data_IF_300932028571
#
_entry.id   IF_300932028571
#
_cell.length_a   1.000
_cell.length_b   1.000
_cell.length_c   1.000
_cell.angle_alpha   90.00
_cell.angle_beta   90.00
_cell.angle_gamma   90.00
#
_symmetry.space_group_name_H-M   'P 1'
#
loop_
_entity.id
_entity.type
_entity.pdbx_description
1 polymer ?
#
# COMPACT_ATOMS: atom_id res chain seq x y z
N UNK A 1 16.25 -7.69 38.97
CA UNK A 1 16.33 -6.95 37.55
C UNK A 1 14.65 -6.14 36.74
N UNK A 2 15.04 -5.18 37.03
CA UNK A 2 13.47 -4.51 35.92
C UNK A 2 14.00 -4.85 34.55
N UNK A 3 13.67 -5.63 33.81
CA UNK A 3 12.94 -5.71 32.28
C UNK A 3 12.25 -5.00 32.31
N UNK A 4 12.68 -3.94 30.96
CA UNK A 4 12.30 -2.53 30.47
C UNK A 4 10.88 -3.53 29.34
N UNK A 5 10.12 -3.57 29.58
CA UNK A 5 8.95 -4.03 28.82
C UNK A 5 8.71 -3.08 27.49
N UNK A 6 9.11 -3.61 26.23
CA UNK A 6 9.19 -3.39 25.00
C UNK A 6 7.56 -2.86 24.87
N UNK A 7 7.30 -1.60 24.88
CA UNK A 7 5.84 -1.12 24.48
C UNK A 7 5.23 -1.52 23.08
N UNK A 8 4.08 -2.74 23.36
CA UNK A 8 3.71 -3.36 22.02
C UNK A 8 2.52 -2.38 21.90
N UNK A 9 2.76 -1.98 19.97
CA UNK A 9 1.47 -1.81 19.72
C UNK A 9 0.00 -2.48 19.55
N UNK A 10 -1.11 -1.96 19.94
CA UNK A 10 -2.45 -2.43 20.39
C UNK A 10 -2.97 -2.00 19.10
N UNK A 11 -3.87 -3.30 18.43
CA UNK A 11 -5.19 -3.07 17.74
C UNK A 11 -6.01 -2.42 18.40
N UNK A 12 -6.98 -1.30 17.99
CA UNK A 12 -7.89 -0.52 18.31
C UNK A 12 -9.06 -0.73 17.64
N UNK A 13 -9.04 -0.94 16.21
CA UNK A 13 -10.56 -1.11 15.79
C UNK A 13 -9.60 -2.39 14.77
N UNK A 14 -10.93 -3.16 13.66
CA UNK A 14 -10.31 -3.70 12.62
C UNK A 14 -11.87 -3.99 11.61
N UNK A 15 -12.03 -3.98 10.76
CA UNK A 15 -13.43 -3.78 10.05
C UNK A 15 -14.02 -5.37 10.25
N UNK A 16 -14.76 -5.74 10.47
CA UNK A 16 -15.67 -7.03 10.97
C UNK A 16 -15.12 -8.00 9.83
N UNK A 17 -14.80 -8.56 10.21
CA UNK A 17 -14.57 -10.02 9.75
C UNK A 17 -12.76 -9.65 8.99
N UNK A 18 -12.56 -9.19 9.10
CA UNK A 18 -10.83 -9.17 8.53
C UNK A 18 -9.82 -8.50 9.25
N UNK A 19 -9.32 -9.49 9.14
CA UNK A 19 -7.83 -9.01 10.33
C UNK A 19 -6.13 -8.05 9.70
N UNK A 20 -6.65 -8.44 8.28
CA UNK A 20 -5.78 -7.71 7.43
C UNK A 20 -5.61 -6.56 7.31
N UNK A 21 -6.62 -5.98 8.02
CA UNK A 21 -6.70 -4.20 7.94
C UNK A 21 -7.00 -3.70 9.46
N UNK A 22 -6.23 -3.25 9.99
CA UNK A 22 -6.30 -3.28 11.35
C UNK A 22 -6.01 -1.07 11.87
N UNK A 23 -6.32 -0.86 12.66
CA UNK A 23 -6.07 0.73 13.21
C UNK A 23 -5.39 -0.19 14.47
N UNK A 24 -4.14 0.46 14.99
CA UNK A 24 -2.99 0.36 15.59
C UNK A 24 -2.72 1.57 16.14
N UNK A 25 -2.35 1.40 17.69
CA UNK A 25 -2.02 2.39 18.47
C UNK A 25 -0.84 2.17 18.99
N UNK A 26 -0.05 2.82 19.89
CA UNK A 26 1.35 2.99 20.54
C UNK A 26 1.74 4.24 21.39
N UNK A 27 1.23 4.46 22.49
CA UNK A 27 0.73 5.77 22.58
C UNK A 27 -0.29 7.01 22.26
N UNK A 28 0.52 8.30 21.40
CA UNK A 28 -0.50 8.83 21.25
C UNK A 28 -0.35 8.64 19.54
N UNK A 29 0.71 7.78 19.10
CA UNK A 29 0.64 7.67 17.78
C UNK A 29 -0.17 6.44 17.42
N UNK A 30 -0.90 6.77 16.28
CA UNK A 30 -1.70 6.09 15.55
C UNK A 30 -1.64 6.09 13.95
N UNK A 31 -1.99 4.40 13.56
CA UNK A 31 -2.21 4.25 12.28
C UNK A 31 -2.77 2.98 11.65
N UNK A 32 -2.85 2.50 10.45
CA UNK A 32 -3.52 1.47 10.00
C UNK A 32 -2.34 0.52 9.16
N UNK A 33 -2.75 -0.49 9.43
CA UNK A 33 -1.72 -1.57 9.07
C UNK A 33 -2.76 -2.38 8.48
N UNK A 34 -1.91 -2.83 7.03
CA UNK A 34 -2.31 -3.26 6.09
C UNK A 34 -1.62 -4.47 5.51
N UNK A 35 -2.19 -5.79 5.60
CA UNK A 35 -1.24 -6.88 4.93
C UNK A 35 -1.46 -7.16 3.17
N UNK A 36 -0.72 -6.03 3.16
CA UNK A 36 -0.58 -6.08 1.32
C UNK A 36 0.56 -5.31 1.30
N UNK A 37 1.39 -4.79 -0.02
CA UNK A 37 2.14 -4.06 -0.17
C UNK A 37 1.88 -2.71 -0.63
N UNK A 38 2.67 -1.64 -0.29
CA UNK A 38 2.32 -0.57 -1.01
C UNK A 38 2.01 0.25 -2.28
N UNK A 39 2.80 -1.04 -3.11
CA UNK A 39 1.97 -0.79 -4.81
C UNK A 39 0.65 -1.09 -4.74
N UNK A 40 0.06 -1.99 -3.81
CA UNK A 40 -1.48 -2.18 -3.96
C UNK A 40 -2.32 -1.29 -2.77
N UNK A 41 -1.52 -0.67 -1.55
CA UNK A 41 -2.32 0.35 -1.11
C UNK A 41 -2.57 1.45 -1.78
N UNK A 42 -1.18 2.34 -2.23
CA UNK A 42 -1.25 3.64 -2.85
C UNK A 42 -2.44 3.67 -3.38
N UNK A 43 -2.62 3.14 -4.79
CA UNK A 43 -3.72 3.16 -5.58
C UNK A 43 -5.18 3.39 -4.71
N UNK A 44 -5.54 2.48 -3.64
CA UNK A 44 -6.72 2.33 -3.21
C UNK A 44 -6.76 3.99 -1.88
N UNK A 45 -5.14 4.06 -1.42
CA UNK A 45 -5.18 4.88 -0.91
C UNK A 45 -5.46 6.41 -1.65
N UNK A 46 -5.01 6.82 -2.49
CA UNK A 46 -5.49 7.70 -3.46
C UNK A 46 -6.77 8.11 -3.90
N UNK A 47 -7.49 6.92 -4.62
CA UNK A 47 -9.02 6.35 -4.87
C UNK A 47 -9.73 7.37 -3.77
N UNK A 48 -9.82 6.60 -2.44
CA UNK A 48 -10.17 7.24 -1.31
C UNK A 48 -10.04 8.40 -1.08
N UNK A 49 -9.06 9.46 -1.21
CA UNK A 49 -9.26 11.14 -1.26
C UNK A 49 -9.66 11.96 -2.31
N UNK A 50 -9.56 11.44 -3.62
CA UNK A 50 -10.36 11.07 -5.05
C UNK A 50 -12.08 11.48 -4.89
N UNK A 51 -12.35 9.80 -3.96
CA UNK A 51 -13.94 10.24 -4.06
C UNK A 51 -14.26 10.53 -2.86
N UNK A 52 -13.27 11.32 -1.82
CA UNK A 52 -14.02 11.83 -0.76
C UNK A 52 -14.50 13.50 -1.09
N UNK A 53 -15.33 14.03 0.15
CA UNK A 53 -15.26 15.47 -0.10
C UNK A 53 -14.68 16.49 -0.22
N UNK A 54 -13.46 15.83 -0.05
CA UNK A 54 -11.82 16.92 0.28
C UNK A 54 -11.03 17.28 -0.83
N UNK A 55 -10.71 18.21 -1.39
CA UNK A 55 -9.61 18.00 -2.70
C UNK A 55 -8.05 17.55 -2.39
N UNK A 56 -7.61 16.76 -2.99
CA UNK A 56 -5.92 16.72 -2.91
C UNK A 56 -5.44 17.57 -3.88
N UNK A 57 -4.68 17.98 -3.19
CA UNK A 57 -3.60 19.12 -3.05
C UNK A 57 -2.46 18.54 -4.29
N UNK A 58 -1.75 18.07 -3.37
CA UNK A 58 -0.35 16.70 -3.91
C UNK A 58 -0.67 15.32 -3.49
N UNK A 59 -0.13 14.27 -4.93
CA UNK A 59 0.14 12.93 -4.52
C UNK A 59 0.95 12.51 -5.35
N UNK A 60 2.63 11.68 -4.43
CA UNK A 60 3.14 11.40 -4.83
C UNK A 60 3.76 10.03 -4.61
N UNK A 61 3.57 9.16 -6.05
CA UNK A 61 3.82 8.14 -5.29
C UNK A 61 5.46 7.37 -4.88
N UNK A 62 6.34 8.07 -5.11
CA UNK A 62 7.50 7.70 -4.92
C UNK A 62 7.39 8.07 -3.35
N UNK A 63 7.39 9.39 -2.61
CA UNK A 63 7.54 9.46 -1.20
C UNK A 63 6.35 8.96 -0.71
N UNK A 64 5.35 8.50 -1.04
CA UNK A 64 4.19 7.73 -0.66
C UNK A 64 3.27 8.41 0.02
N UNK A 65 3.25 10.27 -0.21
CA UNK A 65 2.53 11.31 0.66
C UNK A 65 1.26 11.74 -0.44
N UNK A 66 0.24 12.13 0.25
CA UNK A 66 -0.91 12.60 0.10
C UNK A 66 -0.96 13.65 0.37
N UNK A 67 -1.35 14.91 -0.28
CA UNK A 67 -1.75 16.03 0.68
C UNK A 67 -3.43 16.29 0.55
N UNK A 68 -4.05 16.68 0.98
CA UNK A 68 -5.44 17.46 1.21
C UNK A 68 -6.00 18.14 1.75
N UNK A 69 -6.76 19.14 1.18
CA UNK A 69 -7.14 20.48 1.34
C UNK A 69 -7.85 20.20 2.44
N UNK A 70 -7.99 20.63 4.00
CA UNK A 70 -8.74 19.90 4.89
C UNK A 70 -9.50 21.62 5.21
N UNK A 71 -8.77 22.24 5.71
CA UNK A 71 -9.56 23.97 5.48
C UNK A 71 -8.87 25.29 5.29
N UNK A 72 -9.10 26.45 5.24
CA UNK A 72 -8.10 27.38 5.20
C UNK A 72 -6.32 27.47 6.20
N UNK A 73 -6.60 27.35 7.23
CA UNK A 73 -5.68 26.90 8.06
C UNK A 73 -4.92 25.69 8.06
N UNK A 74 -5.53 24.61 7.94
CA UNK A 74 -5.04 23.29 8.19
C UNK A 74 -5.12 22.36 7.00
N UNK A 75 -3.99 21.71 6.61
CA UNK A 75 -4.31 20.46 5.82
C UNK A 75 -3.68 18.88 6.37
N UNK A 76 -4.65 18.04 5.20
CA UNK A 76 -4.33 16.65 5.93
C UNK A 76 -3.20 16.25 5.22
N UNK A 77 -1.99 15.53 5.93
CA UNK A 77 -1.23 14.59 5.29
C UNK A 77 -1.54 13.51 5.51
N UNK A 78 -1.59 12.21 4.31
CA UNK A 78 -0.95 11.08 4.69
C UNK A 78 -0.09 10.25 3.78
N UNK A 79 0.30 9.80 4.80
CA UNK A 79 1.57 9.20 4.33
C UNK A 79 1.58 7.56 4.00
N UNK A 80 1.73 6.62 3.29
CA UNK A 80 1.69 5.40 2.72
C UNK A 80 3.13 4.92 2.86
N UNK A 81 3.32 4.19 4.06
CA UNK A 81 4.96 3.31 3.80
C UNK A 81 5.00 1.92 4.17
N UNK A 82 6.06 1.57 3.45
CA UNK A 82 6.31 -0.06 3.60
C UNK A 82 6.39 -0.13 5.28
N UNK A 83 5.41 -1.60 5.55
CA UNK A 83 5.53 -1.31 6.51
C UNK A 83 7.04 -2.58 7.65
N UNK A 84 6.56 -3.15 8.43
CA UNK A 84 7.61 -3.94 9.12
C UNK A 84 8.20 -5.06 8.51
N UNK A 85 6.78 -5.55 8.60
CA UNK A 85 6.36 -6.76 7.87
C UNK A 85 6.91 -7.05 6.08
N UNK A 86 7.27 -7.76 5.91
CA UNK A 86 8.21 -8.43 3.99
C UNK A 86 6.50 -7.63 3.10
N UNK A 87 5.64 -8.06 3.71
CA UNK A 87 4.17 -8.08 2.74
C UNK A 87 3.13 -6.78 3.33
N UNK A 88 3.38 -5.70 4.00
CA UNK A 88 2.57 -4.91 4.65
C UNK A 88 2.70 -3.44 4.64
N UNK A 89 1.91 -2.62 4.56
CA UNK A 89 1.93 -0.96 4.32
C UNK A 89 1.31 -1.27 6.01
N UNK A 90 2.22 0.37 6.10
CA UNK A 90 1.57 1.00 7.28
C UNK A 90 1.48 3.00 6.49
N UNK A 91 0.21 3.26 7.00
CA UNK A 91 -0.97 4.25 6.61
C UNK A 91 -0.69 5.12 8.10
N UNK A 92 -0.07 6.57 7.99
CA UNK A 92 -0.05 7.51 8.89
C UNK A 92 -0.91 8.65 7.98
N UNK A 93 -1.70 9.71 9.22
CA UNK A 93 -2.41 10.35 8.48
C UNK A 93 -2.36 11.95 9.85
N UNK A 94 -2.12 12.79 9.25
CA UNK A 94 -1.85 13.80 10.42
C UNK A 94 -2.27 15.05 9.71
N UNK A 95 -2.99 15.83 10.54
CA UNK A 95 -3.13 17.46 10.52
C UNK A 95 -2.29 18.63 10.67
N UNK A 96 -1.75 19.29 9.77
CA UNK A 96 -0.90 19.81 9.68
C UNK A 96 -1.43 21.45 9.45
N UNK A 97 -0.65 22.41 10.26
CA UNK A 97 -1.04 23.61 9.67
C UNK A 97 -0.38 24.48 9.01
N UNK A 98 -1.35 25.04 7.81
CA UNK A 98 -0.49 25.24 6.52
C UNK A 98 0.26 26.33 6.65
N UNK A 99 0.40 27.11 7.48
CA UNK A 99 1.72 28.34 7.68
C UNK A 99 2.29 28.07 8.52
N UNK A 100 2.73 27.05 9.60
CA UNK A 100 3.89 26.92 10.80
C UNK A 100 4.11 25.67 10.05
N UNK A 101 3.68 24.85 9.53
CA UNK A 101 3.91 23.66 8.97
C UNK A 101 4.14 22.37 10.13
N UNK A 102 3.68 22.79 11.51
CA UNK A 102 3.60 22.00 12.75
C UNK A 102 2.63 21.21 12.21
N UNK A 103 2.58 19.68 13.42
CA UNK A 103 1.66 18.67 13.35
C UNK A 103 0.69 19.23 14.54
N UNK A 104 -0.77 19.56 14.15
CA UNK A 104 -1.98 19.39 14.77
C UNK A 104 -2.35 18.43 15.53
N UNK A 105 -2.27 18.70 16.91
CA UNK A 105 -2.56 17.21 17.80
C UNK A 105 -4.24 17.15 17.67
N UNK A 106 -5.18 16.38 17.34
CA UNK A 106 -6.24 16.29 17.23
C UNK A 106 -6.50 14.99 16.91
N UNK A 107 -6.30 13.80 17.70
CA UNK A 107 -6.66 12.64 17.94
C UNK A 107 -7.62 11.98 17.44
N UNK A 108 -8.49 12.63 18.31
CA UNK A 108 -10.53 12.05 17.84
C UNK A 108 -10.65 12.02 16.14
N UNK A 109 -10.69 13.47 15.70
CA UNK A 109 -10.94 13.71 14.05
C UNK A 109 -10.00 12.89 13.57
N UNK A 110 -8.30 12.08 13.71
CA UNK A 110 -7.35 11.25 13.09
C UNK A 110 -8.28 10.04 12.98
N UNK A 111 -8.43 9.52 14.97
CA UNK A 111 -8.66 8.19 14.56
C UNK A 111 -10.52 7.42 13.92
N UNK A 112 -11.50 9.15 14.01
CA UNK A 112 -12.87 9.10 13.46
C UNK A 112 -12.20 8.72 11.68
N UNK A 113 -11.40 9.58 11.17
CA UNK A 113 -11.15 9.49 9.83
C UNK A 113 -10.68 8.25 9.49
N UNK A 114 -9.48 7.67 10.25
CA UNK A 114 -8.61 5.91 9.88
C UNK A 114 -9.32 5.09 10.29
N UNK A 115 -11.22 5.09 10.87
CA UNK A 115 -11.89 3.81 10.99
C UNK A 115 -12.32 3.73 9.23
N UNK A 116 -13.15 5.09 9.01
CA UNK A 116 -13.80 5.39 7.74
C UNK A 116 -12.54 4.83 6.26
N UNK A 117 -11.17 5.31 6.69
CA UNK A 117 -10.27 4.59 5.64
C UNK A 117 -10.28 3.26 5.69
N UNK A 118 -10.37 2.20 7.31
CA UNK A 118 -10.10 1.03 7.42
C UNK A 118 -11.35 -0.06 6.79
N UNK A 119 -12.65 0.74 6.41
CA UNK A 119 -13.62 -0.02 5.95
C UNK A 119 -13.62 0.14 4.79
N UNK A 120 -12.86 1.28 3.94
CA UNK A 120 -13.06 1.62 2.37
C UNK A 120 -12.03 0.64 2.13
N UNK A 121 -10.93 0.25 3.02
CA UNK A 121 -9.58 -0.57 2.67
C UNK A 121 -10.22 -2.16 2.85
N UNK A 122 -10.70 -2.62 3.48
CA UNK A 122 -11.31 -3.62 3.56
C UNK A 122 -12.02 -4.55 2.54
N UNK A 123 -13.09 -3.07 2.05
CA UNK A 123 -13.97 -3.54 0.88
C UNK A 123 -13.08 -3.53 -0.48
N UNK A 124 -12.14 -2.73 -0.95
CA UNK A 124 -11.62 -2.33 -2.02
C UNK A 124 -10.35 -3.26 -1.99
N UNK A 125 -9.97 -4.00 -0.86
CA UNK A 125 -9.01 -5.27 -0.90
C UNK A 125 -9.72 -6.55 -1.54
N UNK A 126 -11.17 -6.84 -0.17
CA UNK A 126 -11.55 -7.94 -1.03
C UNK A 126 -12.54 -8.26 -2.29
N UNK A 127 -12.73 -6.59 -2.63
CA UNK A 127 -13.05 -6.65 -4.67
C UNK A 127 -11.35 -7.05 -5.39
N UNK A 128 -10.60 -6.57 -4.69
CA UNK A 128 -9.46 -6.80 -5.47
C UNK A 128 -9.15 -8.14 -5.77
N UNK A 129 -8.86 -8.74 -4.35
CA UNK A 129 -8.57 -10.72 -4.67
C UNK A 129 -9.54 -11.32 -5.33
N UNK A 130 -10.66 -10.85 -5.71
CA UNK A 130 -11.90 -11.63 -6.80
C UNK A 130 -11.41 -11.13 -7.90
N UNK A 131 -11.31 -9.75 -8.45
CA UNK A 131 -10.87 -9.91 -9.94
C UNK A 131 -9.34 -9.31 -10.25
N UNK A 132 -8.98 -9.35 -9.24
CA UNK A 132 -7.37 -9.03 -9.68
C UNK A 132 -6.57 -10.50 -9.97
N UNK A 133 -7.01 -11.40 -9.28
CA UNK A 133 -6.41 -12.83 -9.34
C UNK A 133 -6.95 -13.15 -10.78
N UNK A 134 -7.77 -13.18 -11.33
CA UNK A 134 -8.24 -13.77 -12.77
C UNK A 134 -7.96 -12.27 -14.05
N UNK A 135 -7.64 -11.29 -13.42
CA UNK A 135 -6.75 -10.14 -14.26
C UNK A 135 -5.46 -9.71 -14.29
N UNK A 136 -5.13 -9.77 -12.92
CA UNK A 136 -3.35 -10.77 -13.01
C UNK A 136 -2.82 -11.60 -14.28
N UNK A 137 -3.72 -12.63 -14.00
CA UNK A 137 -3.31 -14.05 -14.70
C UNK A 137 -3.86 -13.72 -16.39
N UNK A 138 -4.88 -12.93 -16.72
CA UNK A 138 -4.90 -12.52 -17.85
C UNK A 138 -4.29 -11.45 -18.71
N UNK A 139 -3.40 -10.61 -17.92
CA UNK A 139 -2.70 -9.61 -18.45
C UNK A 139 -1.11 -10.23 -18.45
N UNK A 140 -0.71 -11.30 -17.35
CA UNK A 140 0.46 -12.11 -17.48
C UNK A 140 0.33 -13.23 -18.62
N UNK A 141 -0.90 -13.61 -18.90
CA UNK A 141 -0.83 -14.07 -20.52
C UNK A 141 -0.86 -13.69 -21.40
N UNK A 142 -1.21 -11.96 -21.20
CA UNK A 142 -1.49 -11.63 -22.91
C UNK A 142 0.26 -10.65 -22.64
N UNK A 143 0.57 -10.40 -21.84
CA UNK A 143 2.36 -10.29 -21.64
C UNK A 143 3.09 -11.10 -21.99
N UNK A 144 3.23 -12.21 -21.98
CA UNK A 144 4.14 -13.19 -22.58
C UNK A 144 3.49 -13.97 -23.52
N UNK A 145 3.91 -14.14 -25.32
CA UNK A 145 3.80 -14.88 -26.23
C UNK A 145 4.40 -16.05 -26.30
N UNK A 146 4.39 -17.19 -27.01
CA UNK A 146 5.13 -18.09 -27.02
C UNK A 146 4.73 -18.43 -28.59
N UNK A 147 6.29 -18.32 -29.38
CA UNK A 147 6.00 -18.98 -30.79
C UNK A 147 7.58 -19.99 -30.45
N UNK A 148 7.46 -20.70 -31.73
CA UNK A 148 8.08 -21.58 -32.11
C UNK A 148 8.75 -21.06 -33.37
N UNK A 149 10.22 -20.57 -33.43
CA UNK A 149 11.08 -20.59 -34.26
C UNK A 149 12.29 -21.58 -34.35
N UNK A 150 12.24 -21.60 -35.28
CA UNK A 150 13.52 -22.56 -35.89
C UNK A 150 13.58 -23.46 -35.20
N UNK A 151 12.72 -24.35 -34.43
CA UNK A 151 12.53 -26.00 -33.65
C UNK A 151 13.07 -25.27 -32.26
N UNK A 152 12.97 -23.76 -31.94
CA UNK A 152 13.26 -23.74 -30.86
C UNK A 152 11.71 -22.26 -30.14
N UNK A 153 11.71 -22.85 -29.05
CA UNK A 153 10.53 -22.45 -27.94
C UNK A 153 10.99 -20.80 -27.71
N UNK A 154 10.17 -20.04 -28.41
CA UNK A 154 10.78 -18.74 -27.65
C UNK A 154 9.50 -17.87 -27.11
N UNK A 155 9.98 -17.04 -25.75
CA UNK A 155 8.75 -16.71 -24.85
C UNK A 155 9.13 -15.03 -24.99
N UNK A 156 8.18 -14.51 -25.34
CA UNK A 156 8.60 -12.89 -25.56
C UNK A 156 7.67 -12.48 -24.70
N UNK A 157 8.14 -11.22 -23.81
CA UNK A 157 7.47 -11.07 -22.52
C UNK A 157 7.51 -9.42 -22.59
N UNK A 158 6.08 -9.36 -22.70
CA UNK A 158 6.06 -7.23 -22.72
C UNK A 158 5.95 -6.98 -21.82
N UNK A 159 7.11 -6.50 -20.61
CA UNK A 159 7.35 -6.16 -19.51
C UNK A 159 8.80 -4.85 -19.28
N UNK A 160 8.21 -4.32 -18.40
CA UNK A 160 9.50 -3.24 -18.43
C UNK A 160 10.79 -4.22 -17.96
N UNK A 161 11.90 -3.89 -18.40
CA UNK A 161 13.19 -3.77 -18.52
C UNK A 161 13.41 -3.98 -17.41
N UNK A 162 13.71 -3.91 -16.24
CA UNK A 162 14.19 -4.19 -15.18
C UNK A 162 13.22 -5.95 -14.51
N UNK A 163 12.12 -5.54 -14.69
CA UNK A 163 11.48 -7.13 -14.64
C UNK A 163 11.54 -8.06 -15.95
N UNK A 164 11.79 -7.85 -17.01
CA UNK A 164 12.71 -8.64 -17.91
C UNK A 164 13.32 -9.34 -17.27
N UNK A 165 14.72 -8.52 -16.74
CA UNK A 165 16.03 -8.46 -16.70
C UNK A 165 16.19 -9.73 -15.50
N UNK A 166 15.12 -9.46 -14.68
CA UNK A 166 15.31 -10.27 -12.96
C UNK A 166 14.52 -12.07 -13.73
N UNK A 167 13.88 -12.13 -14.74
CA UNK A 167 13.35 -13.14 -15.06
C UNK A 167 14.67 -14.01 -15.72
N UNK A 168 15.06 -13.29 -16.85
CA UNK A 168 16.06 -13.88 -17.64
C UNK A 168 17.03 -14.16 -16.80
N UNK A 169 17.74 -13.43 -15.32
CA UNK A 169 18.73 -14.13 -14.61
C UNK A 169 18.46 -15.00 -13.68
N UNK A 170 17.06 -15.37 -13.68
CA UNK A 170 16.83 -16.45 -12.67
C UNK A 170 17.03 -17.82 -13.89
N UNK A 171 16.35 -17.59 -14.81
CA UNK A 171 16.61 -19.03 -16.30
C UNK A 171 17.82 -19.25 -16.48
N UNK A 172 18.81 -18.10 -16.64
CA UNK A 172 20.19 -18.34 -17.02
C UNK A 172 21.11 -19.32 -16.06
N UNK A 173 20.50 -19.06 -14.60
CA UNK A 173 21.42 -19.64 -13.53
C UNK A 173 20.58 -21.13 -12.84
N UNK A 174 19.47 -21.90 -13.66
CA UNK A 174 18.98 -23.08 -13.40
C UNK A 174 19.58 -23.68 -14.93
N UNK A 175 20.51 -22.95 -15.84
CA UNK A 175 21.01 -23.92 -16.58
C UNK A 175 22.17 -24.00 -16.66
N UNK A 176 23.25 -23.27 -16.03
CA UNK A 176 24.37 -23.68 -14.86
C UNK A 176 24.90 -24.91 -14.04
N UNK A 177 23.28 -24.78 -12.96
CA UNK A 177 23.34 -25.98 -11.90
C UNK A 177 23.27 -27.79 -12.82
N UNK A 178 23.03 -27.63 -14.14
CA UNK A 178 22.58 -29.02 -15.06
C UNK A 178 24.08 -29.49 -15.51
N UNK A 179 25.14 -29.65 -15.16
CA UNK A 179 26.61 -30.40 -15.05
C UNK A 179 26.84 -31.06 -14.12
#
# INVERSE_FOLDING_TARGET
ENVLEVPKPRQIFSSSGDSSVQLRRLGELMWIYIETLPSTSWPISKNYWDTSEYDVIKADPVSGEIDIDFSQSSKLQMRVEHGIKEASTEVFLYKINKISGDIESDPEFVQMEMEKMIDYYADSLSNFTGTSLAAQNLNEMKKAKIFTEDGMTVISLDLNFDRAWSVSYTHLRAHETGN
#
